data_IF_484064246447
#
_entry.id   IF_484064246447
#
_cell.length_a   1.000
_cell.length_b   1.000
_cell.length_c   1.000
_cell.angle_alpha   90.00
_cell.angle_beta   90.00
_cell.angle_gamma   90.00
#
_symmetry.space_group_name_H-M   'P 1'
#
loop_
_entity.id
_entity.type
_entity.pdbx_description
1 polymer ?
#
# COMPACT_ATOMS: atom_id res chain seq x y z
N UNK A 1 9.55 -16.91 2.94
CA UNK A 1 9.06 -15.65 3.91
C UNK A 1 7.81 -14.85 3.76
N UNK A 2 7.22 -14.91 4.64
CA UNK A 2 5.51 -14.18 4.38
C UNK A 2 6.00 -12.09 4.05
N UNK A 3 5.49 -11.95 3.52
CA UNK A 3 5.54 -10.90 2.11
C UNK A 3 3.78 -10.07 2.57
N UNK A 4 4.11 -8.79 2.72
CA UNK A 4 3.13 -8.08 1.97
C UNK A 4 2.80 -7.77 0.68
N UNK A 5 1.92 -7.90 -0.52
CA UNK A 5 2.02 -7.40 -1.63
C UNK A 5 0.89 -6.34 -1.44
N UNK A 6 1.04 -4.68 -1.81
CA UNK A 6 -0.06 -3.99 -1.99
C UNK A 6 -0.42 -3.40 -3.49
N UNK A 7 -1.45 -3.00 -3.59
CA UNK A 7 -2.13 -2.11 -4.85
C UNK A 7 -2.13 -0.77 -4.22
N UNK A 8 -1.59 0.21 -4.71
CA UNK A 8 -1.07 1.27 -4.57
C UNK A 8 -2.33 2.26 -5.31
N UNK A 9 -3.31 3.31 -4.44
CA UNK A 9 -3.64 3.99 -5.46
C UNK A 9 -3.12 5.51 -4.85
N UNK A 10 -4.08 6.56 -4.78
CA UNK A 10 -3.91 7.86 -4.42
C UNK A 10 -3.78 8.31 -2.79
N UNK A 11 -4.34 7.00 -2.01
CA UNK A 11 -4.29 6.99 -0.61
C UNK A 11 -2.85 6.24 -0.09
N UNK A 12 -2.02 7.02 0.47
CA UNK A 12 -0.71 6.44 0.70
C UNK A 12 -0.64 5.56 2.44
N UNK A 13 -1.57 6.07 3.30
CA UNK A 13 -1.88 5.43 4.57
C UNK A 13 -2.24 4.10 4.58
N UNK A 14 -2.99 3.75 3.65
CA UNK A 14 -3.38 2.22 3.90
C UNK A 14 -2.59 1.03 3.68
N UNK A 15 -1.19 1.09 2.86
CA UNK A 15 -0.64 0.59 2.77
C UNK A 15 0.13 -0.27 4.21
N UNK A 16 0.41 1.32 5.01
CA UNK A 16 0.82 1.24 6.39
C UNK A 16 0.11 0.56 7.43
N UNK A 17 -0.88 0.89 7.17
CA UNK A 17 -2.30 0.58 7.79
C UNK A 17 -2.34 -1.17 8.19
N UNK A 18 -2.43 -1.28 6.96
CA UNK A 18 -2.05 -2.73 6.63
C UNK A 18 -1.36 -3.27 7.21
N UNK A 19 -0.06 -2.90 7.27
CA UNK A 19 1.36 -3.64 7.57
C UNK A 19 1.23 -3.74 9.43
N UNK A 20 0.64 -2.54 9.78
CA UNK A 20 0.57 -2.30 11.11
C UNK A 20 -0.48 -3.64 11.91
N UNK A 21 -1.80 -3.81 11.46
CA UNK A 21 -2.78 -4.42 11.80
C UNK A 21 -2.21 -6.12 11.47
N UNK A 22 -1.83 -6.41 10.20
CA UNK A 22 -1.35 -7.77 9.87
C UNK A 22 -0.07 -8.31 11.32
N UNK A 23 0.71 -6.78 11.46
CA UNK A 23 1.94 -7.49 12.59
C UNK A 23 1.60 -6.65 13.90
N UNK A 24 0.17 -6.84 14.17
CA UNK A 24 -0.27 -6.65 15.55
C UNK A 24 -1.29 -7.47 16.11
N UNK A 25 -2.00 -8.29 14.82
CA UNK A 25 -3.07 -9.28 14.84
C UNK A 25 -4.27 -8.82 14.79
N UNK A 26 -4.51 -7.18 14.60
CA UNK A 26 -5.22 -6.57 14.30
C UNK A 26 -6.40 -6.67 13.29
N UNK A 27 -6.41 -7.58 12.54
CA UNK A 27 -7.52 -8.46 11.01
C UNK A 27 -8.13 -9.81 11.59
N UNK A 28 -8.16 -10.11 12.64
CA UNK A 28 -9.33 -11.04 12.86
C UNK A 28 -7.84 -12.60 12.89
N UNK A 29 -6.60 -12.22 12.70
CA UNK A 29 -5.67 -13.19 13.11
C UNK A 29 -4.29 -13.19 13.71
N UNK A 30 -3.35 -14.08 14.08
CA UNK A 30 -2.55 -14.32 14.56
C UNK A 30 -1.40 -12.81 14.15
N UNK A 31 -0.80 -12.28 15.05
CA UNK A 31 0.43 -11.33 14.52
C UNK A 31 1.40 -12.52 13.23
N UNK A 32 1.75 -11.71 12.06
CA UNK A 32 2.16 -12.20 10.94
C UNK A 32 3.85 -11.00 11.33
N UNK A 33 4.58 -11.99 11.07
CA UNK A 33 6.06 -11.60 11.06
C UNK A 33 6.51 -10.85 9.48
N UNK A 34 6.38 -9.93 9.46
CA UNK A 34 6.20 -9.46 8.08
C UNK A 34 8.04 -8.47 7.86
N UNK A 35 8.43 -9.18 6.97
CA UNK A 35 9.96 -8.71 6.37
C UNK A 35 9.99 -7.70 5.17
N UNK A 36 9.53 -7.69 4.35
CA UNK A 36 9.22 -7.00 3.01
C UNK A 36 7.27 -6.87 2.96
N UNK A 37 7.44 -5.29 2.52
CA UNK A 37 5.88 -5.16 1.57
C UNK A 37 6.77 -4.12 0.22
N UNK A 38 5.94 -5.17 -0.65
CA UNK A 38 5.77 -4.98 -1.95
C UNK A 38 4.96 -3.94 -2.48
N UNK A 39 4.91 -2.83 -2.75
CA UNK A 39 4.09 -1.64 -3.90
C UNK A 39 4.18 -1.92 -5.28
N UNK A 40 2.53 -2.46 -5.69
CA UNK A 40 2.68 -2.23 -7.10
C UNK A 40 1.96 -1.40 -7.42
N UNK A 41 2.31 -0.31 -8.06
CA UNK A 41 2.03 0.70 -8.63
C UNK A 41 1.84 1.01 -9.95
N UNK A 42 0.85 2.20 -10.56
CA UNK A 42 0.91 2.48 -11.85
C UNK A 42 2.01 3.80 -12.53
N UNK A 43 2.42 4.23 -13.38
CA UNK A 43 3.10 5.75 -13.38
C UNK A 43 2.08 6.49 -13.46
N UNK A 44 1.10 6.63 -13.00
CA UNK A 44 0.23 7.86 -12.87
C UNK A 44 0.80 8.87 -12.11
N UNK A 45 0.86 9.80 -12.23
CA UNK A 45 1.14 11.04 -11.44
C UNK A 45 1.05 11.39 -10.21
N UNK A 46 -0.76 11.05 -9.62
CA UNK A 46 -0.91 10.79 -8.16
C UNK A 46 -0.66 9.85 -7.32
N UNK A 47 -0.45 8.43 -8.16
CA UNK A 47 0.04 7.53 -8.05
C UNK A 47 1.78 7.37 -7.35
N UNK A 48 2.51 7.81 -8.45
CA UNK A 48 3.77 8.62 -8.17
C UNK A 48 4.00 9.82 -6.25
N UNK A 49 3.24 9.91 -6.51
CA UNK A 49 3.43 11.61 -5.35
C UNK A 49 2.94 10.51 -4.26
N UNK A 50 1.65 9.69 -4.12
CA UNK A 50 1.29 8.54 -2.89
C UNK A 50 2.33 7.47 -2.51
N UNK A 51 3.40 7.54 -3.93
CA UNK A 51 4.61 6.17 -3.58
C UNK A 51 5.72 7.29 -2.69
N UNK A 52 5.49 8.66 -3.21
CA UNK A 52 6.82 9.22 -2.43
C UNK A 52 6.24 9.28 -0.45
N UNK A 53 5.12 9.63 -0.50
CA UNK A 53 4.30 9.91 0.51
C UNK A 53 4.64 8.34 1.46
N UNK A 54 4.39 7.20 0.76
CA UNK A 54 4.53 5.84 1.43
C UNK A 54 5.27 6.07 2.00
N UNK A 55 6.84 6.23 1.24
CA UNK A 55 7.94 5.77 2.17
C UNK A 55 8.65 6.59 3.41
N UNK A 56 7.85 8.01 3.28
CA UNK A 56 8.02 8.90 4.26
C UNK A 56 7.23 8.63 5.50
N UNK A 57 5.81 7.70 5.26
CA UNK A 57 5.05 7.52 6.67
C UNK A 57 6.12 6.12 7.05
N UNK A 58 6.23 5.45 6.13
CA UNK A 58 7.02 3.67 6.82
C UNK A 58 8.25 4.46 7.50
N UNK A 59 9.08 5.61 6.87
CA UNK A 59 10.01 6.02 7.80
C UNK A 59 10.03 6.83 9.08
N UNK A 60 9.21 7.74 8.78
CA UNK A 60 8.74 8.12 9.94
C UNK A 60 7.76 7.92 11.20
N UNK A 61 6.79 6.86 10.47
CA UNK A 61 5.66 6.60 11.70
C UNK A 61 6.00 5.17 11.91
N UNK A 62 6.90 4.56 11.94
CA UNK A 62 7.80 3.19 12.76
C UNK A 62 7.42 1.86 11.93
N UNK A 63 7.92 1.77 10.73
CA UNK A 63 8.35 1.09 10.13
C UNK A 63 9.52 0.79 9.46
N UNK A 64 10.44 0.98 10.21
CA UNK A 64 11.56 1.22 9.50
C UNK A 64 12.24 -0.26 9.78
N UNK A 65 11.73 -1.27 10.25
CA UNK A 65 11.98 -2.70 10.23
C UNK A 65 11.56 -3.31 9.30
N UNK A 66 11.14 -3.11 8.32
CA UNK A 66 10.69 -3.96 7.11
C UNK A 66 11.07 -3.04 6.18
N UNK A 67 11.47 -4.07 4.88
CA UNK A 67 11.86 -3.27 3.23
C UNK A 67 11.15 -3.01 2.91
N UNK A 68 11.19 -1.86 2.27
CA UNK A 68 9.80 -1.36 0.78
C UNK A 68 9.95 -1.32 -0.73
N UNK A 69 9.93 -2.67 -1.27
CA UNK A 69 9.82 -3.03 -2.51
C UNK A 69 8.94 -2.07 -3.38
N UNK A 70 9.63 -1.46 -4.43
CA UNK A 70 8.91 -0.70 -4.89
C UNK A 70 8.69 -1.68 -6.63
N UNK A 71 7.64 -1.67 -7.36
CA UNK A 71 7.09 -2.57 -8.36
C UNK A 71 6.56 -1.41 -9.30
N UNK A 72 7.13 -0.73 -10.28
CA UNK A 72 6.52 0.13 -10.67
C UNK A 72 6.19 -0.51 -12.22
N UNK A 73 4.76 -0.10 -12.80
CA UNK A 73 4.53 -0.48 -14.16
C UNK A 73 4.23 0.73 -15.28
N UNK A 74 4.84 -0.05 -16.42
CA UNK A 74 4.60 1.07 -16.90
C UNK A 74 3.21 1.48 -17.90
N UNK A 75 2.72 1.51 -16.86
CA UNK A 75 0.72 1.49 -17.44
C UNK A 75 0.48 2.96 -16.23
N UNK A 76 -0.71 3.93 -16.73
CA UNK A 76 -1.24 5.04 -15.92
C UNK A 76 -2.65 4.13 -15.36
N UNK A 77 -3.11 3.70 -16.17
CA UNK A 77 -4.19 2.88 -15.41
C UNK A 77 -4.64 1.56 -16.39
N UNK A 78 -5.12 0.68 -15.35
CA UNK A 78 -6.04 -0.49 -16.81
C UNK A 78 -7.10 -0.24 -17.71
N UNK A 79 -7.08 0.29 -19.05
CA UNK A 79 -8.48 0.56 -19.49
C UNK A 79 -8.56 -0.34 -20.61
N UNK A 80 -7.53 -1.04 -21.20
CA UNK A 80 -7.39 -2.15 -22.31
C UNK A 80 -7.38 -3.42 -21.49
N UNK A 81 -7.43 -4.67 -22.14
CA UNK A 81 -6.75 -6.19 -22.42
C UNK A 81 -5.51 -6.04 -22.40
N UNK A 82 -4.72 -4.90 -23.23
CA UNK A 82 -3.12 -5.24 -23.11
C UNK A 82 -2.77 -4.68 -21.52
N UNK A 83 -3.64 -3.86 -21.08
CA UNK A 83 -3.06 -2.95 -19.46
C UNK A 83 -2.73 -3.97 -19.20
N UNK A 84 -4.19 -4.60 -18.95
CA UNK A 84 -4.30 -5.92 -18.00
C UNK A 84 -3.22 -6.89 -17.98
N UNK A 85 -2.80 -7.42 -19.26
CA UNK A 85 -1.66 -8.48 -18.99
C UNK A 85 -0.26 -7.84 -18.89
N UNK A 86 -0.14 -6.72 -19.06
CA UNK A 86 1.32 -5.73 -18.45
C UNK A 86 0.91 -5.78 -16.46
N UNK A 87 -0.09 -5.51 -16.28
CA UNK A 87 0.05 -5.35 -14.87
C UNK A 87 -0.83 -7.08 -14.28
N UNK A 88 -1.02 -8.19 -14.77
CA UNK A 88 -0.87 -9.69 -14.58
C UNK A 88 0.81 -10.13 -14.65
N UNK A 89 1.57 -9.70 -15.73
CA UNK A 89 2.70 -9.70 -15.85
C UNK A 89 3.59 -9.37 -14.89
N UNK A 90 3.59 -8.22 -14.37
CA UNK A 90 4.10 -7.61 -13.45
C UNK A 90 3.72 -8.18 -11.79
N UNK A 91 3.07 -8.81 -11.86
CA UNK A 91 2.24 -9.65 -10.60
C UNK A 91 3.15 -10.83 -10.42
N UNK A 92 3.51 -10.92 -11.46
CA UNK A 92 4.09 -12.49 -12.03
C UNK A 92 5.44 -13.14 -11.20
N UNK A 93 5.56 -13.84 -10.14
CA UNK A 93 6.57 -14.44 -9.07
C UNK A 93 6.58 -13.53 -7.68
N UNK A 94 5.36 -12.32 -7.82
CA UNK A 94 5.84 -11.28 -6.78
C UNK A 94 4.74 -11.64 -5.28
N UNK A 95 3.54 -12.83 -6.10
CA UNK A 95 2.81 -13.02 -4.89
C UNK A 95 2.88 -14.31 -4.63
N UNK A 96 3.49 -14.88 -3.44
CA UNK A 96 4.01 -16.47 -3.25
C UNK A 96 2.59 -17.01 -2.21
N UNK A 97 2.14 -18.46 -1.87
CA UNK A 97 1.99 -18.95 -0.97
C UNK A 97 1.95 -18.29 0.27
N UNK A 98 0.82 -18.36 0.78
CA UNK A 98 0.84 -17.60 2.80
C UNK A 98 1.13 -16.11 2.72
N UNK A 99 1.24 -15.32 1.20
CA UNK A 99 1.67 -14.06 1.81
C UNK A 99 0.44 -13.34 1.62
N UNK A 100 0.75 -12.01 2.34
CA UNK A 100 -0.77 -11.37 2.46
C UNK A 100 -1.02 -9.90 1.10
N UNK A 101 -2.13 -10.54 0.84
CA UNK A 101 -2.37 -9.44 -0.49
C UNK A 101 -3.56 -8.48 -0.53
N UNK A 102 -3.02 -7.00 -0.15
CA UNK A 102 -3.75 -5.90 -0.14
C UNK A 102 -4.49 -5.32 -1.37
N UNK A 103 -5.63 -5.24 -1.59
CA UNK A 103 -6.13 -4.80 -2.94
C UNK A 103 -6.99 -3.53 -2.53
N UNK A 104 -6.71 -2.90 -1.34
CA UNK A 104 -7.58 -1.72 -1.00
C UNK A 104 -7.33 -0.54 -1.38
N UNK A 105 -6.15 -0.35 -2.17
CA UNK A 105 -5.07 0.85 -3.19
C UNK A 105 -5.47 0.22 -4.32
N UNK A 106 -5.63 1.54 -5.22
CA UNK A 106 -5.27 1.07 -6.84
C UNK A 106 -7.11 1.26 -7.38
N UNK A 107 -6.92 1.08 -8.51
CA UNK A 107 -8.30 1.34 -9.56
C UNK A 107 -8.55 -0.22 -9.67
N UNK A 108 -10.12 0.21 -9.60
CA UNK A 108 -10.94 -1.63 -9.31
C UNK A 108 -10.04 -2.56 -9.91
N UNK A 109 -9.51 -2.33 -11.44
CA UNK A 109 -9.18 -3.52 -12.62
C UNK A 109 -7.76 -4.08 -11.81
N UNK A 110 -6.78 -3.24 -11.03
CA UNK A 110 -5.76 -3.43 -10.33
C UNK A 110 -5.76 -4.50 -8.93
N UNK A 111 -7.35 -3.76 -8.28
CA UNK A 111 -7.56 -4.54 -7.49
C UNK A 111 -7.99 -5.74 -7.24
N UNK A 112 -8.80 -6.24 -8.38
CA UNK A 112 -9.50 -7.60 -8.32
C UNK A 112 -8.52 -8.48 -9.23
N UNK A 113 -7.46 -8.08 -9.80
CA UNK A 113 -6.29 -8.41 -10.89
C UNK A 113 -5.19 -8.95 -9.39
N UNK A 114 -5.30 -8.30 -8.56
CA UNK A 114 -4.32 -8.60 -7.25
C UNK A 114 -4.86 -10.13 -6.20
N UNK A 115 -6.51 -9.48 -6.62
CA UNK A 115 -6.85 -10.53 -5.58
C UNK A 115 -7.37 -11.84 -6.17
N UNK A 116 -7.48 -11.98 -7.85
CA UNK A 116 -7.62 -13.11 -8.25
C UNK A 116 -6.31 -13.76 -8.70
N UNK A 117 -5.06 -13.19 -8.08
CA UNK A 117 -3.50 -13.40 -8.68
C UNK A 117 -3.15 -14.84 -7.16
N UNK A 118 -3.43 -13.31 -6.11
CA UNK A 118 -3.27 -13.95 -4.57
C UNK A 118 -3.94 -15.08 -4.18
N UNK A 119 -5.38 -15.24 -4.75
CA UNK A 119 -6.34 -16.77 -4.82
C UNK A 119 -5.65 -17.87 -5.29
N UNK A 120 -5.27 -17.55 -6.45
CA UNK A 120 -4.58 -18.47 -7.21
C UNK A 120 -3.38 -19.21 -6.87
N UNK A 121 -2.90 -18.08 -5.87
CA UNK A 121 -1.45 -18.33 -5.61
C UNK A 121 -1.38 -18.82 -4.05
N UNK A 122 -2.10 -19.28 -3.58
CA UNK A 122 -3.24 -19.81 -2.37
C UNK A 122 -2.42 -18.53 -1.09
N UNK A 123 -2.29 -17.44 -1.51
CA UNK A 123 -2.64 -16.09 -0.75
C UNK A 123 -3.19 -15.70 -0.03
N UNK A 124 -3.25 -14.97 1.19
CA UNK A 124 -4.41 -14.58 1.81
C UNK A 124 -4.50 -12.79 1.18
N UNK A 125 -6.13 -12.55 1.24
CA UNK A 125 -6.71 -11.40 0.55
C UNK A 125 -7.19 -10.95 1.88
N UNK A 126 -6.59 -9.24 1.92
CA UNK A 126 -6.72 -8.55 2.98
C UNK A 126 -7.10 -7.22 2.04
N UNK A 127 -8.30 -6.30 3.15
CA UNK A 127 -8.18 -5.29 2.44
C UNK A 127 -8.66 -4.25 3.97
N UNK A 128 -8.36 -2.94 3.94
CA UNK A 128 -8.39 -1.84 4.95
C UNK A 128 -9.13 -1.05 4.72
N UNK A 129 -10.13 -1.39 5.73
CA UNK A 129 -10.94 -0.16 5.64
C UNK A 129 -10.68 1.37 6.94
N UNK A 130 -11.39 2.30 5.98
CA UNK A 130 -11.31 3.66 6.31
C UNK A 130 -12.55 4.45 6.33
N UNK A 131 -13.20 5.04 7.18
CA UNK A 131 -14.99 6.12 6.72
C UNK A 131 -14.37 7.25 5.51
N UNK A 132 -14.99 7.05 4.95
CA UNK A 132 -15.25 8.41 3.73
C UNK A 132 -14.61 9.72 4.52
N UNK A 133 -14.92 10.19 5.47
CA UNK A 133 -14.62 10.86 5.99
C UNK A 133 -13.25 11.42 6.27
N UNK A 134 -12.54 10.40 6.73
CA UNK A 134 -11.19 10.24 7.00
C UNK A 134 -10.42 9.67 5.72
N UNK A 135 -10.88 9.00 4.99
CA UNK A 135 -10.42 9.22 3.46
C UNK A 135 -10.40 10.70 3.26
N UNK A 136 -11.53 11.22 3.37
CA UNK A 136 -11.67 13.36 2.57
C UNK A 136 -10.62 13.73 3.39
N UNK A 137 -10.27 13.59 4.93
CA UNK A 137 -9.55 14.76 5.70
C UNK A 137 -8.39 14.14 5.44
N UNK A 138 -7.47 12.85 4.95
CA UNK A 138 -6.24 12.28 4.53
C UNK A 138 -6.07 13.08 3.04
N UNK A 139 -6.72 12.99 2.09
CA UNK A 139 -6.53 13.88 0.76
C UNK A 139 -6.32 15.48 0.60
N UNK A 140 -7.25 15.77 1.92
CA UNK A 140 -7.18 17.33 2.22
C UNK A 140 -5.43 17.45 3.11
N UNK A 141 -5.27 16.85 3.68
CA UNK A 141 -3.79 16.91 4.55
C UNK A 141 -2.59 16.75 3.13
N UNK A 142 -2.94 15.75 2.60
CA UNK A 142 -2.02 15.94 1.23
C UNK A 142 -2.16 17.18 0.49
N UNK A 143 -2.88 18.16 0.27
CA UNK A 143 -2.18 19.06 -0.14
C UNK A 143 -1.71 19.72 0.01
N UNK A 144 -1.25 19.88 1.40
CA UNK A 144 -0.46 20.96 2.50
C UNK A 144 1.03 20.72 2.15
N UNK A 145 1.12 19.67 1.70
CA UNK A 145 2.45 18.87 1.52
C UNK A 145 3.06 19.86 0.14
N UNK A 146 4.41 20.06 0.06
CA UNK A 146 5.63 20.47 -0.63
C UNK A 146 6.33 18.82 -1.36
N UNK A 147 6.64 18.67 -2.51
CA UNK A 147 7.66 17.54 -3.09
C UNK A 147 8.77 17.49 -2.13
N UNK A 148 9.27 18.68 -1.45
CA UNK A 148 10.67 18.26 -1.33
C UNK A 148 10.77 17.99 -0.07
N UNK A 149 9.72 18.55 0.98
CA UNK A 149 9.57 18.10 1.92
C UNK A 149 8.94 16.41 2.11
N UNK A 150 8.21 15.86 0.98
CA UNK A 150 8.44 14.83 1.16
C UNK A 150 8.93 13.25 0.79
N UNK A 151 10.19 13.96 -0.21
CA UNK A 151 11.77 13.46 -0.50
C UNK A 151 12.42 13.14 0.32
N UNK A 152 12.35 14.61 1.27
CA UNK A 152 13.45 14.50 2.49
C UNK A 152 12.75 13.73 3.28
N UNK A 153 12.11 13.77 3.84
CA UNK A 153 11.29 12.81 4.93
C UNK A 153 11.45 11.27 4.23
N UNK A 154 11.31 11.06 3.22
CA UNK A 154 11.42 9.56 2.68
C UNK A 154 12.75 8.86 2.94
N UNK A 155 13.93 9.86 2.52
CA UNK A 155 15.31 9.74 3.48
C UNK A 155 15.44 9.42 4.69
N UNK A 156 14.74 9.94 5.31
CA UNK A 156 15.25 9.34 7.09
C UNK A 156 14.56 10.79 7.65
N UNK A 157 14.81 12.25 6.98
CA UNK A 157 14.53 13.79 7.73
C UNK A 157 12.88 13.61 7.72
N UNK A 158 12.61 12.95 9.16
CA UNK A 158 11.56 13.17 9.37
C UNK A 158 11.26 14.69 10.76
N UNK A 159 11.73 15.64 10.53
CA UNK A 159 11.54 17.26 10.93
C UNK A 159 9.79 17.43 11.31
N UNK A 160 9.37 17.15 10.57
CA UNK A 160 7.44 17.26 10.79
C UNK A 160 6.66 15.71 10.74
N UNK A 161 8.10 14.74 11.80
CA UNK A 161 7.26 13.27 11.84
C UNK A 161 5.85 13.66 11.93
N UNK A 162 5.36 14.34 12.78
CA UNK A 162 3.71 14.44 13.36
C UNK A 162 2.64 14.76 11.84
N UNK A 163 3.13 15.45 11.12
CA UNK A 163 2.04 16.01 9.95
C UNK A 163 2.05 14.45 8.79
N UNK A 164 3.38 13.61 8.88
CA UNK A 164 3.30 12.77 7.89
C UNK A 164 2.46 11.47 8.70
N UNK A 165 2.39 11.55 10.03
CA UNK A 165 1.87 10.83 10.42
C UNK A 165 0.23 10.59 10.77
N UNK A 166 -0.10 11.95 11.12
CA UNK A 166 -1.71 11.99 10.66
C UNK A 166 -2.18 11.72 9.19
N UNK A 167 -1.20 11.26 8.52
CA UNK A 167 -1.45 10.39 6.94
C UNK A 167 -2.55 8.90 7.24
N UNK A 168 -2.10 8.49 8.14
CA UNK A 168 -2.58 7.40 8.83
C UNK A 168 -3.97 7.28 9.47
N UNK A 169 -4.98 6.94 9.51
CA UNK A 169 -6.41 6.87 10.04
C UNK A 169 -5.66 5.37 11.01
N UNK A 170 -6.05 6.31 12.76
CA UNK A 170 -6.07 5.25 13.67
C UNK A 170 -7.33 4.34 13.78
N UNK A 171 -8.18 5.12 12.83
CA UNK A 171 -10.20 3.83 12.59
C UNK A 171 -9.64 2.49 11.47
N UNK A 172 -8.65 2.95 11.03
CA UNK A 172 -8.14 1.86 9.71
C UNK A 172 -8.52 -0.13 10.23
N UNK A 173 -9.40 -0.25 9.60
CA UNK A 173 -9.58 -1.93 10.26
C UNK A 173 -9.24 -2.62 8.83
N UNK A 174 -8.36 -3.77 9.14
CA UNK A 174 -8.08 -4.40 7.84
C UNK A 174 -9.03 -5.91 7.93
N UNK A 175 -9.47 -6.58 7.03
CA UNK A 175 -10.18 -7.67 6.84
C UNK A 175 -9.41 -8.80 6.41
N UNK A 176 -9.41 -10.15 6.89
CA UNK A 176 -9.16 -11.27 6.02
C UNK A 176 -10.15 -11.50 5.32
N UNK A 177 -10.35 -11.45 3.86
CA UNK A 177 -11.21 -12.04 3.35
C UNK A 177 -11.30 -14.07 2.31
N UNK A 178 -9.52 -13.74 2.47
CA UNK A 178 -10.02 -15.13 2.03
C UNK A 178 -8.36 -15.92 2.04
#
# INVERSE_FOLDING_TARGET
MVKLVATLGTSPGGVFETYMNLKSGNYGGEPVNIKEVYIIRTSDKAVELAWKLVKAIFVCCGGNEVEIVDIPLPINDITTKEDYEIFRKGLQGKISKGDYVDFTGGRKAMSVAAAITAIRNSAYVVTTIISQSEYNRIQNLIKQFNEEEIEEAGKGKCDNKGKFCELISKEARTILLA
#
